data_IF_626651408727
#
_entry.id   IF_626651408727
#
_cell.length_a   1.000
_cell.length_b   1.000
_cell.length_c   1.000
_cell.angle_alpha   90.00
_cell.angle_beta   90.00
_cell.angle_gamma   90.00
#
_symmetry.space_group_name_H-M   'P 1'
#
loop_
_entity.id
_entity.type
_entity.pdbx_description
1 polymer ?
#
# COMPACT_ATOMS: atom_id res chain seq x y z
N UNK A 1 -70.15 8.83 1.09
CA UNK A 1 -69.67 9.25 2.22
C UNK A 1 -68.20 8.66 2.71
N UNK A 2 -67.14 8.71 2.52
CA UNK A 2 -66.32 7.78 2.63
C UNK A 2 -65.18 8.37 3.22
N UNK A 3 -64.86 8.39 4.69
CA UNK A 3 -64.41 8.79 5.45
C UNK A 3 -62.88 7.89 5.09
N UNK A 4 -61.95 9.23 5.11
CA UNK A 4 -60.46 8.68 4.70
C UNK A 4 -59.73 8.69 6.38
N UNK A 5 -59.33 7.73 6.24
CA UNK A 5 -58.23 7.71 7.12
C UNK A 5 -56.89 7.64 7.06
N UNK A 6 -56.64 9.01 7.83
CA UNK A 6 -55.06 9.03 7.51
C UNK A 6 -54.70 8.83 8.32
N UNK A 7 -53.91 7.48 8.35
CA UNK A 7 -52.77 6.61 9.52
C UNK A 7 -51.63 7.60 9.45
N UNK A 8 -51.05 8.16 10.51
CA UNK A 8 -49.33 8.66 10.93
C UNK A 8 -48.23 7.41 10.67
N UNK A 9 -47.63 7.82 9.14
CA UNK A 9 -46.38 6.91 9.30
C UNK A 9 -45.32 7.60 10.13
N UNK A 10 -45.38 7.04 11.71
CA UNK A 10 -44.34 7.09 12.10
C UNK A 10 -42.95 6.83 11.70
N UNK A 11 -42.12 8.05 11.25
CA UNK A 11 -40.98 7.78 10.70
C UNK A 11 -39.99 7.76 12.06
N UNK A 12 -39.16 6.18 12.51
CA UNK A 12 -38.34 6.89 13.51
C UNK A 12 -37.09 7.12 12.87
N UNK A 13 -36.63 7.76 12.57
CA UNK A 13 -35.32 8.36 12.86
C UNK A 13 -34.19 7.88 14.11
N UNK A 14 -33.67 6.88 13.25
CA UNK A 14 -32.58 6.19 14.61
C UNK A 14 -31.33 7.42 13.89
N UNK A 15 -31.35 7.90 15.11
CA UNK A 15 -30.35 9.01 15.13
C UNK A 15 -28.45 7.73 15.40
N UNK A 16 -28.03 7.96 14.34
CA UNK A 16 -27.14 6.59 14.64
C UNK A 16 -26.13 7.70 15.61
N UNK A 17 -25.75 7.51 17.25
CA UNK A 17 -24.86 8.47 17.34
C UNK A 17 -23.52 8.21 17.05
N UNK A 18 -22.67 9.39 16.70
CA UNK A 18 -21.29 9.08 16.51
C UNK A 18 -20.65 9.13 17.38
N UNK A 19 -19.39 8.33 17.65
CA UNK A 19 -18.29 8.10 18.96
C UNK A 19 -17.44 9.37 17.81
N UNK A 20 -17.38 10.02 19.31
CA UNK A 20 -16.79 11.42 19.74
C UNK A 20 -15.15 11.17 20.46
N UNK A 21 -14.14 11.08 20.17
CA UNK A 21 -13.05 11.60 21.10
C UNK A 21 -12.08 12.79 20.87
N UNK A 22 -12.67 13.64 22.26
CA UNK A 22 -12.22 14.80 21.94
C UNK A 22 -11.22 14.95 23.30
N UNK A 23 -10.76 13.74 23.49
CA UNK A 23 -9.61 13.71 24.82
C UNK A 23 -8.38 12.37 24.50
N UNK A 24 -7.27 12.83 24.53
CA UNK A 24 -6.28 11.35 25.00
C UNK A 24 -7.11 10.33 25.45
N UNK A 25 -7.58 8.68 24.88
CA UNK A 25 -7.85 7.80 25.56
C UNK A 25 -7.29 6.85 25.04
N UNK A 26 -7.40 6.05 26.56
CA UNK A 26 -7.09 4.47 26.13
C UNK A 26 -7.87 3.47 26.62
N UNK A 27 -7.82 2.29 26.38
CA UNK A 27 -8.68 1.52 26.43
C UNK A 27 -7.92 -0.11 26.32
N UNK A 28 -8.09 -0.74 26.92
CA UNK A 28 -7.87 -2.72 26.48
C UNK A 28 -8.57 -3.33 26.74
N UNK A 29 -8.79 -4.35 25.83
CA UNK A 29 -9.64 -5.51 25.87
C UNK A 29 -10.72 -5.76 24.89
N UNK A 30 -11.57 -6.48 24.89
CA UNK A 30 -12.47 -6.43 24.04
C UNK A 30 -13.43 -5.22 23.78
N UNK A 31 -13.22 -4.49 22.67
CA UNK A 31 -14.24 -3.11 22.92
C UNK A 31 -15.04 -3.29 21.10
N UNK A 32 -16.34 -2.84 21.55
CA UNK A 32 -17.42 -3.12 20.71
C UNK A 32 -17.15 -1.54 19.75
N UNK A 33 -16.73 -1.41 18.60
CA UNK A 33 -16.62 -0.64 17.54
C UNK A 33 -17.73 -0.07 16.46
N UNK A 34 -18.56 -0.84 16.45
CA UNK A 34 -20.37 -1.01 15.71
C UNK A 34 -21.13 0.12 16.70
N UNK A 35 -20.16 1.33 16.94
CA UNK A 35 -21.09 2.24 17.50
C UNK A 35 -21.44 3.43 16.51
N UNK A 36 -21.50 3.32 15.15
CA UNK A 36 -21.49 4.20 14.20
C UNK A 36 -20.31 4.99 13.54
N UNK A 37 -20.49 6.37 13.54
CA UNK A 37 -19.46 7.37 12.77
C UNK A 37 -18.42 7.38 14.32
N UNK A 38 -17.09 6.97 13.77
CA UNK A 38 -16.02 7.58 14.91
C UNK A 38 -15.02 9.02 14.00
N UNK A 39 -14.86 10.04 15.43
CA UNK A 39 -14.73 11.16 14.97
C UNK A 39 -13.37 11.30 16.23
N UNK A 40 -12.40 11.76 15.63
CA UNK A 40 -11.25 11.83 16.73
C UNK A 40 -10.61 13.23 16.43
N UNK A 41 -11.16 14.22 17.69
CA UNK A 41 -10.79 15.21 17.14
C UNK A 41 -9.17 16.09 17.26
N UNK A 42 -9.02 17.19 16.99
CA UNK A 42 -7.89 17.73 17.14
C UNK A 42 -7.23 17.77 18.17
N UNK A 43 -6.13 17.31 18.21
CA UNK A 43 -5.07 17.34 19.81
C UNK A 43 -5.62 15.61 20.43
N UNK A 44 -6.78 14.84 20.09
CA UNK A 44 -7.21 13.99 21.11
C UNK A 44 -6.56 12.57 20.27
N UNK A 45 -6.50 11.19 21.05
CA UNK A 45 -6.34 10.51 20.15
C UNK A 45 -6.82 9.51 20.92
N UNK A 46 -7.35 8.13 20.27
CA UNK A 46 -8.28 6.98 20.54
C UNK A 46 -7.36 5.71 20.42
N UNK A 47 -6.46 4.99 21.56
CA UNK A 47 -5.48 3.86 21.38
C UNK A 47 -6.52 2.82 22.23
N UNK A 48 -6.65 1.65 21.19
CA UNK A 48 -7.39 0.59 21.64
C UNK A 48 -5.97 -0.72 21.70
N UNK A 49 -5.84 -1.25 22.70
CA UNK A 49 -4.84 -1.97 23.05
C UNK A 49 -6.00 -3.22 23.25
N UNK A 50 -5.14 -4.80 22.87
CA UNK A 50 -5.54 -6.30 22.67
C UNK A 50 -7.06 -6.38 22.58
N UNK A 51 -7.76 -5.49 21.73
CA UNK A 51 -8.73 -5.27 20.93
C UNK A 51 -8.87 -6.32 19.69
N UNK A 52 -9.20 -8.17 20.41
CA UNK A 52 -8.83 -8.98 18.80
C UNK A 52 -9.64 -8.50 17.23
N UNK A 53 -10.90 -8.23 18.06
CA UNK A 53 -12.27 -7.75 16.86
C UNK A 53 -12.64 -6.47 16.74
N UNK A 54 -12.59 -5.95 15.60
CA UNK A 54 -12.33 -4.34 15.88
C UNK A 54 -13.62 -4.12 14.55
N UNK A 55 -14.61 -4.02 14.42
CA UNK A 55 -15.36 -3.84 13.31
C UNK A 55 -16.31 -2.49 13.27
N UNK A 56 -15.69 -1.69 12.73
CA UNK A 56 -16.28 -0.16 12.35
C UNK A 56 -17.34 -0.07 11.10
N UNK A 57 -18.41 -0.17 11.94
CA UNK A 57 -19.85 0.27 11.05
C UNK A 57 -20.10 1.38 10.70
N UNK A 58 -19.51 2.41 10.66
CA UNK A 58 -19.74 3.54 10.34
C UNK A 58 -18.21 4.56 9.54
N UNK A 59 -18.03 5.87 9.46
CA UNK A 59 -17.08 6.38 8.84
C UNK A 59 -16.27 6.64 10.23
N UNK A 60 -14.93 6.64 9.60
CA UNK A 60 -13.58 6.89 10.54
C UNK A 60 -13.26 8.19 9.97
N UNK A 61 -13.20 9.22 10.91
CA UNK A 61 -12.79 10.22 10.74
C UNK A 61 -11.84 10.80 11.54
N UNK A 62 -10.57 10.92 11.35
CA UNK A 62 -9.17 11.57 12.27
C UNK A 62 -8.43 13.21 11.98
N UNK A 63 -9.17 13.81 12.69
CA UNK A 63 -8.50 15.67 12.20
C UNK A 63 -7.33 15.67 12.57
N UNK A 64 -6.83 16.75 12.08
CA UNK A 64 -5.31 17.03 12.06
C UNK A 64 -4.65 16.80 13.93
N UNK A 65 -3.54 16.38 13.69
CA UNK A 65 -3.01 16.26 14.87
C UNK A 65 -3.81 15.39 16.13
N UNK A 66 -4.67 14.36 15.49
CA UNK A 66 -5.50 13.48 16.28
C UNK A 66 -4.55 11.93 15.86
N UNK A 67 -4.74 11.02 16.49
CA UNK A 67 -4.43 9.95 16.16
C UNK A 67 -5.72 8.80 16.51
N UNK A 68 -5.95 7.70 15.79
CA UNK A 68 -6.44 6.85 16.24
C UNK A 68 -5.68 5.28 15.52
N UNK A 69 -5.76 4.22 16.94
CA UNK A 69 -4.50 3.20 17.36
C UNK A 69 -5.21 2.25 17.31
N UNK A 70 -4.93 1.08 17.01
CA UNK A 70 -5.55 -0.14 17.29
C UNK A 70 -4.35 -1.41 17.23
N UNK A 71 -3.89 -1.89 18.08
CA UNK A 71 -2.87 -2.29 18.75
C UNK A 71 -2.81 -3.47 19.20
N UNK A 72 -1.89 -4.38 19.16
CA UNK A 72 -1.63 -5.89 20.05
C UNK A 72 -0.28 -5.84 20.44
N UNK A 73 -0.08 -6.04 21.87
CA UNK A 73 0.88 -6.64 22.51
C UNK A 73 0.72 -7.77 22.97
N UNK A 74 -0.44 -8.70 22.41
CA UNK A 74 -0.59 -10.13 22.75
C UNK A 74 0.09 -10.86 21.69
N UNK A 75 1.08 -11.70 21.70
CA UNK A 75 1.55 -12.93 20.74
C UNK A 75 0.95 -13.59 20.33
N UNK A 76 -0.11 -13.66 20.89
CA UNK A 76 -1.62 -14.86 20.62
C UNK A 76 -2.67 -14.25 20.20
N UNK A 77 -2.70 -12.93 19.67
CA UNK A 77 -4.35 -12.09 19.76
C UNK A 77 -4.35 -11.88 17.57
N UNK A 78 -4.63 -12.41 17.20
CA UNK A 78 -4.40 -11.80 15.62
C UNK A 78 -5.71 -10.80 15.38
N UNK A 79 -5.00 -9.89 15.22
CA UNK A 79 -6.02 -8.54 15.36
C UNK A 79 -6.54 -8.64 14.24
N UNK A 80 -8.19 -8.38 13.46
CA UNK A 80 -9.21 -8.59 12.82
C UNK A 80 -9.54 -6.66 12.99
N UNK A 81 -8.91 -5.57 12.34
CA UNK A 81 -9.74 -4.29 11.97
C UNK A 81 -10.30 -4.82 10.27
N UNK A 82 -12.00 -4.28 10.83
CA UNK A 82 -12.63 -4.02 9.58
C UNK A 82 -13.53 -3.03 9.66
N UNK A 83 -13.71 -2.75 8.18
CA UNK A 83 -14.40 -1.70 7.77
C UNK A 83 -15.04 -2.00 6.42
N UNK A 84 -16.63 -2.28 6.82
CA UNK A 84 -17.53 -2.40 5.94
C UNK A 84 -18.78 -1.99 5.58
N UNK A 85 -18.68 -1.08 4.08
CA UNK A 85 -19.84 -0.14 3.74
C UNK A 85 -20.45 0.35 3.01
N UNK A 86 -20.79 0.57 2.24
CA UNK A 86 -21.24 1.29 0.50
C UNK A 86 -21.30 2.50 1.05
N UNK A 87 -21.57 3.11 1.87
CA UNK A 87 -21.42 4.84 2.69
C UNK A 87 -20.34 4.82 3.49
N UNK A 88 -19.79 3.83 3.85
CA UNK A 88 -18.74 4.31 5.07
C UNK A 88 -17.59 4.88 4.49
N UNK A 89 -16.59 5.71 4.99
CA UNK A 89 -15.68 6.85 4.68
C UNK A 89 -14.67 6.52 5.39
N UNK A 90 -13.30 6.70 4.73
CA UNK A 90 -11.87 6.94 5.73
C UNK A 90 -11.38 8.61 5.59
N UNK A 91 -11.86 9.10 6.27
CA UNK A 91 -10.79 10.32 6.10
C UNK A 91 -9.86 10.69 7.58
N UNK A 92 -8.59 10.63 6.81
CA UNK A 92 -7.15 10.44 7.71
C UNK A 92 -6.43 12.26 7.45
N UNK A 93 -6.57 13.19 8.56
CA UNK A 93 -5.79 14.00 8.07
C UNK A 93 -4.46 14.08 9.26
N UNK A 94 -4.76 13.19 10.55
CA UNK A 94 -3.88 12.93 11.54
C UNK A 94 -3.05 11.53 11.51
N UNK A 95 -3.02 10.72 12.36
CA UNK A 95 -2.89 9.30 12.81
C UNK A 95 -3.77 8.36 12.42
N UNK A 96 -3.54 7.20 11.31
CA UNK A 96 -4.52 5.89 11.70
C UNK A 96 -3.43 4.85 11.74
N UNK A 97 -3.15 4.01 12.85
CA UNK A 97 -2.30 2.47 13.16
C UNK A 97 -2.58 1.65 13.33
N UNK A 98 -2.54 0.50 12.63
CA UNK A 98 -3.09 -0.92 12.87
C UNK A 98 -1.84 -1.51 13.26
N UNK A 99 -1.79 -2.28 14.42
CA UNK A 99 -0.18 -2.28 15.08
C UNK A 99 -0.55 -3.80 15.65
N UNK A 100 0.33 -5.08 14.70
CA UNK A 100 -0.23 -6.48 15.45
C UNK A 100 1.37 -6.72 15.29
N UNK A 101 2.78 -5.75 15.26
CA UNK A 101 3.88 -6.34 15.31
C UNK A 101 4.23 -7.10 15.77
N UNK A 102 3.84 -7.55 17.33
CA UNK A 102 4.28 -8.04 17.74
C UNK A 102 3.29 -9.76 18.06
N UNK A 103 2.20 -9.83 16.96
CA UNK A 103 1.25 -11.31 17.15
C UNK A 103 1.99 -12.07 16.03
N UNK A 104 2.27 -13.72 16.60
CA UNK A 104 2.57 -14.41 15.90
C UNK A 104 1.24 -15.29 15.00
N UNK A 105 0.06 -14.62 14.78
CA UNK A 105 -0.99 -14.90 14.69
C UNK A 105 -1.10 -13.98 13.54
N UNK A 106 -1.81 -14.35 12.11
CA UNK A 106 -2.09 -13.83 11.18
C UNK A 106 -2.90 -12.22 11.19
N UNK A 107 -3.05 -11.35 11.44
CA UNK A 107 -4.32 -10.10 11.42
C UNK A 107 -4.31 -10.14 9.79
N UNK A 108 -5.85 -9.32 10.43
CA UNK A 108 -6.32 -9.15 8.65
C UNK A 108 -6.83 -7.57 9.30
N UNK A 109 -6.48 -6.84 8.19
CA UNK A 109 -6.72 -5.54 7.90
C UNK A 109 -7.93 -5.21 6.57
N UNK A 110 -9.26 -5.15 6.94
CA UNK A 110 -9.73 -5.44 6.06
C UNK A 110 -10.57 -4.31 5.53
N UNK A 111 -9.98 -2.67 5.40
CA UNK A 111 -10.97 -1.58 4.81
C UNK A 111 -11.52 -1.50 3.83
N UNK A 112 -13.03 -1.47 3.40
CA UNK A 112 -13.83 -2.16 2.19
C UNK A 112 -15.04 -0.20 2.46
N UNK A 113 -14.55 0.73 2.39
CA UNK A 113 -15.66 1.34 2.23
C UNK A 113 -16.03 2.60 0.64
N UNK A 114 -16.94 2.93 0.95
CA UNK A 114 -17.19 3.83 -0.53
C UNK A 114 -15.98 5.16 -0.83
N UNK A 115 -15.54 5.45 0.58
CA UNK A 115 -14.00 6.36 0.05
C UNK A 115 -12.57 5.84 0.71
N UNK A 116 -11.33 6.46 0.68
CA UNK A 116 -10.75 6.65 1.29
C UNK A 116 -9.91 7.99 1.17
N UNK A 117 -10.03 8.61 1.90
CA UNK A 117 -8.97 10.18 2.09
C UNK A 117 -8.20 10.29 2.62
N UNK A 118 -7.04 10.78 2.64
CA UNK A 118 -5.47 10.31 3.28
C UNK A 118 -5.02 11.41 2.94
N UNK A 119 -4.71 12.24 4.11
CA UNK A 119 -3.58 13.62 3.93
C UNK A 119 -2.46 14.03 5.11
N UNK A 120 -2.67 12.31 6.00
CA UNK A 120 -1.90 12.52 7.09
C UNK A 120 -1.09 10.83 7.28
N UNK A 121 -0.75 10.29 8.22
CA UNK A 121 -0.24 9.02 8.40
C UNK A 121 -1.12 8.12 8.53
N UNK A 122 -1.00 6.77 7.43
CA UNK A 122 -1.65 5.56 7.52
C UNK A 122 -0.54 4.18 7.52
N UNK A 123 -0.86 3.48 8.64
CA UNK A 123 -0.23 2.66 8.74
C UNK A 123 -1.21 1.21 9.30
N UNK A 124 -0.70 0.06 8.40
CA UNK A 124 -0.87 -1.19 8.54
C UNK A 124 0.44 -1.97 8.63
N UNK A 125 0.70 -2.55 9.98
CA UNK A 125 2.18 -2.82 10.37
C UNK A 125 1.57 -5.03 10.99
N UNK A 126 2.33 -5.67 10.56
CA UNK A 126 2.17 -7.00 11.14
C UNK A 126 3.50 -7.75 11.33
N UNK A 127 3.68 -8.79 11.94
CA UNK A 127 4.95 -9.24 11.88
C UNK A 127 5.51 -9.94 10.81
N UNK A 128 4.36 -10.60 10.05
CA UNK A 128 4.97 -11.51 8.62
C UNK A 128 4.97 -13.18 8.95
N UNK A 129 4.91 -13.29 9.77
CA UNK A 129 5.14 -14.78 10.26
C UNK A 129 4.19 -15.63 9.49
N UNK A 130 3.21 -15.21 9.77
CA UNK A 130 1.94 -16.02 9.13
C UNK A 130 1.37 -14.44 8.10
N UNK A 131 1.22 -15.17 6.94
CA UNK A 131 0.46 -14.24 5.92
C UNK A 131 -0.72 -13.30 6.55
N UNK A 132 -0.25 -12.11 6.91
CA UNK A 132 -1.67 -11.09 6.91
C UNK A 132 -2.47 -10.68 5.78
N UNK A 133 -3.75 -10.25 6.18
CA UNK A 133 -4.40 -9.39 4.82
C UNK A 133 -4.30 -8.19 4.95
N UNK A 134 -3.63 -7.39 4.09
CA UNK A 134 -3.90 -6.01 4.53
C UNK A 134 -4.50 -5.59 2.86
N UNK A 135 -5.55 -4.72 3.45
CA UNK A 135 -6.38 -4.35 1.90
C UNK A 135 -7.38 -2.84 2.09
N UNK A 136 -6.75 -1.82 1.58
CA UNK A 136 -7.48 -0.71 1.34
C UNK A 136 -8.07 -0.46 0.46
N UNK A 137 -9.67 -0.92 0.38
CA UNK A 137 -9.79 -0.81 -1.11
C UNK A 137 -11.71 -0.01 -0.94
N UNK A 138 -11.35 1.16 -1.78
CA UNK A 138 -12.56 2.34 -2.25
C UNK A 138 -12.53 2.61 -3.84
N UNK A 139 -13.84 2.70 -4.04
CA UNK A 139 -14.15 3.37 -5.40
C UNK A 139 -13.01 4.40 -5.58
N UNK A 140 -13.44 5.50 -4.25
CA UNK A 140 -13.07 6.43 -4.36
C UNK A 140 -11.78 6.77 -3.51
N UNK A 141 -10.77 7.09 -3.92
CA UNK A 141 -9.05 6.68 -3.22
C UNK A 141 -8.53 7.83 -3.72
N UNK A 142 -7.77 8.17 -2.61
CA UNK A 142 -7.28 9.67 -2.82
C UNK A 142 -6.11 9.47 -1.26
N UNK A 143 -4.43 9.69 -1.29
CA UNK A 143 -3.65 10.13 -0.74
C UNK A 143 -3.09 10.96 -1.21
N UNK A 144 -2.55 11.75 -0.40
CA UNK A 144 -1.65 13.02 -0.54
C UNK A 144 -0.79 12.99 0.32
N UNK A 145 -1.17 11.93 2.02
CA UNK A 145 -0.56 11.92 2.49
C UNK A 145 0.56 10.49 2.73
N UNK A 146 0.54 10.45 3.62
CA UNK A 146 1.98 8.87 3.74
C UNK A 146 0.94 7.28 4.13
N UNK A 147 1.00 6.22 3.28
CA UNK A 147 0.20 5.34 3.35
C UNK A 147 1.59 3.87 3.56
N UNK A 148 1.61 3.31 4.85
CA UNK A 148 3.03 2.46 4.96
C UNK A 148 2.16 0.94 5.13
N UNK A 149 1.98 0.19 4.38
CA UNK A 149 2.45 -1.36 4.78
C UNK A 149 3.41 -1.88 5.00
N UNK A 150 3.63 -2.69 6.40
CA UNK A 150 4.88 -3.23 7.43
C UNK A 150 4.45 -4.05 7.04
N UNK A 151 5.52 -5.25 7.33
CA UNK A 151 6.24 -6.70 8.04
C UNK A 151 7.08 -6.46 8.79
N UNK A 152 7.80 -7.06 9.67
CA UNK A 152 9.15 -7.30 9.85
C UNK A 152 9.61 -8.54 9.25
N UNK A 153 8.93 -9.77 8.21
CA UNK A 153 9.70 -10.66 7.92
C UNK A 153 9.01 -10.82 6.27
N UNK A 154 9.88 -10.84 5.36
CA UNK A 154 8.10 -11.22 4.29
C UNK A 154 7.83 -12.53 4.28
N UNK A 155 6.38 -12.41 3.95
CA UNK A 155 5.14 -13.47 4.01
C UNK A 155 5.03 -13.61 2.55
N UNK A 156 3.85 -14.26 2.29
CA UNK A 156 3.84 -13.72 0.99
C UNK A 156 1.84 -13.30 0.73
N UNK A 157 1.90 -12.76 1.84
CA UNK A 157 0.73 -11.48 1.59
C UNK A 157 0.71 -10.74 0.70
N UNK A 158 -0.38 -10.16 0.12
CA UNK A 158 -0.40 -8.96 -1.09
C UNK A 158 -1.08 -7.59 -0.40
N UNK A 159 -0.29 -6.85 -0.54
CA UNK A 159 -1.39 -6.06 -0.41
C UNK A 159 -2.06 -5.11 -1.12
N UNK A 160 -3.16 -4.81 -1.04
CA UNK A 160 -4.69 -4.23 -1.87
C UNK A 160 -4.67 -3.05 -1.52
N UNK A 161 -4.75 -2.38 -2.90
CA UNK A 161 -4.96 -0.75 -2.82
C UNK A 161 -5.86 -0.38 -3.56
N UNK A 162 -7.12 0.47 -3.46
CA UNK A 162 -7.95 0.55 -4.53
C UNK A 162 -9.00 -0.49 -4.68
N UNK A 163 -9.96 0.13 -5.24
CA UNK A 163 -10.88 -1.49 -5.95
C UNK A 163 -10.43 -1.99 -7.44
N UNK A 164 -10.12 -3.38 -7.37
CA UNK A 164 -9.58 -4.09 -8.73
C UNK A 164 -10.40 -2.97 -10.14
N UNK A 165 -9.87 -2.56 -11.15
CA UNK A 165 -9.81 -1.97 -12.21
C UNK A 165 -10.57 -0.31 -12.42
N UNK A 166 -10.54 -0.14 -10.85
CA UNK A 166 -10.75 1.51 -10.52
C UNK A 166 -9.47 2.48 -10.46
N UNK A 167 -9.50 3.54 -10.41
CA UNK A 167 -8.49 4.24 -10.12
C UNK A 167 -8.15 4.65 -8.63
N UNK A 168 -6.67 4.79 -8.11
CA UNK A 168 -6.41 5.30 -7.03
C UNK A 168 -5.57 6.99 -7.65
N UNK A 169 -5.42 7.94 -6.75
CA UNK A 169 -5.42 9.24 -7.14
C UNK A 169 -3.82 9.17 -5.88
N UNK A 170 -2.69 8.76 -6.16
CA UNK A 170 -1.52 9.40 -5.16
C UNK A 170 -0.91 10.13 -5.70
N UNK A 171 -0.61 11.38 -4.86
CA UNK A 171 -0.01 13.02 -4.57
C UNK A 171 1.01 12.61 -3.09
N UNK A 172 1.04 11.51 -3.11
CA UNK A 172 2.10 11.30 -1.46
C UNK A 172 2.56 10.43 -1.91
N UNK A 173 2.96 9.64 -0.28
CA UNK A 173 3.91 7.93 -0.12
C UNK A 173 3.46 7.15 0.00
N UNK A 174 3.45 5.70 -0.51
CA UNK A 174 2.79 4.88 -0.22
C UNK A 174 4.12 3.44 -0.22
N UNK A 175 4.74 3.23 0.82
CA UNK A 175 5.92 2.23 1.30
C UNK A 175 5.32 0.60 1.82
N UNK A 176 6.56 0.01 1.15
CA UNK A 176 6.38 -1.29 1.05
C UNK A 176 7.17 -1.71 1.90
N UNK A 177 6.98 -2.23 2.87
CA UNK A 177 8.58 -2.85 3.68
C UNK A 177 8.00 -4.51 3.82
N UNK A 178 9.24 -5.12 3.54
CA UNK A 178 8.83 -6.65 3.08
C UNK A 178 7.37 -6.90 2.82
N UNK A 179 6.81 -6.47 1.89
CA UNK A 179 5.89 -6.15 1.63
C UNK A 179 5.17 -6.84 -0.32
N UNK A 180 4.72 -7.55 -0.77
CA UNK A 180 4.27 -7.87 -2.34
C UNK A 180 2.80 -6.94 -2.56
N UNK A 181 3.15 -5.60 -3.59
CA UNK A 181 2.28 -4.65 -3.94
C UNK A 181 1.84 -5.53 -5.71
N UNK A 182 0.93 -5.88 -5.40
CA UNK A 182 -0.12 -5.75 -6.95
C UNK A 182 -1.30 -5.33 -7.16
N UNK A 183 -0.72 -4.23 -8.12
CA UNK A 183 -1.26 -3.42 -8.62
C UNK A 183 -2.36 -3.68 -9.48
N UNK A 184 -3.72 -3.65 -9.15
CA UNK A 184 -5.05 -3.82 -10.20
C UNK A 184 -5.46 -2.69 -10.41
N UNK A 185 -5.24 -1.73 -10.22
CA UNK A 185 -6.03 -0.30 -10.25
C UNK A 185 -5.14 0.95 -11.30
N UNK A 186 -5.80 1.60 -12.21
CA UNK A 186 -5.07 2.81 -12.62
C UNK A 186 -4.07 3.75 -11.44
N UNK A 187 -3.59 3.82 -11.52
CA UNK A 187 -2.54 5.40 -10.73
C UNK A 187 -2.67 6.82 -11.63
N UNK A 188 -3.39 7.29 -10.79
CA UNK A 188 -2.72 9.15 -11.24
C UNK A 188 -2.28 9.46 -10.33
N UNK A 189 -1.90 10.71 -10.55
CA UNK A 189 -0.78 11.39 -9.34
C UNK A 189 0.40 11.83 -9.85
N UNK A 190 1.17 12.47 -8.39
CA UNK A 190 2.33 12.54 -8.93
C UNK A 190 3.56 11.75 -7.45
N UNK A 191 2.73 11.20 -7.00
CA UNK A 191 3.17 10.87 -5.73
C UNK A 191 4.48 9.64 -5.74
N UNK A 192 4.87 9.05 -5.25
CA UNK A 192 5.76 8.11 -5.34
C UNK A 192 5.74 6.32 -4.65
N UNK A 193 5.76 5.60 -5.16
CA UNK A 193 5.15 4.38 -4.39
C UNK A 193 6.92 3.37 -4.09
N UNK A 194 6.90 3.19 -2.57
CA UNK A 194 8.62 3.01 -2.54
C UNK A 194 8.06 1.36 -1.86
N UNK A 195 9.33 0.60 -2.61
CA UNK A 195 9.96 -1.04 -2.11
C UNK A 195 10.68 -0.96 -1.55
N UNK A 196 10.48 -1.30 -0.15
CA UNK A 196 12.10 -1.28 0.73
C UNK A 196 12.25 -2.47 1.51
N UNK A 197 13.27 -3.01 1.98
CA UNK A 197 13.67 -4.54 2.29
C UNK A 197 13.37 -5.56 0.98
N UNK A 198 12.84 -7.04 1.31
CA UNK A 198 12.19 -7.39 0.64
C UNK A 198 10.92 -7.23 -0.08
N UNK A 199 10.55 -6.03 -0.54
CA UNK A 199 9.32 -5.55 -1.10
C UNK A 199 9.50 -5.83 -2.45
N UNK A 200 8.55 -5.83 -3.30
CA UNK A 200 8.25 -6.61 -4.72
C UNK A 200 6.98 -5.33 -5.18
N UNK A 201 7.18 -4.33 -6.20
CA UNK A 201 6.13 -3.82 -6.78
C UNK A 201 6.09 -4.84 -7.70
N UNK A 202 4.41 -5.16 -8.00
CA UNK A 202 4.21 -5.75 -9.27
C UNK A 202 2.84 -5.08 -10.27
N UNK A 203 3.60 -4.98 -11.17
CA UNK A 203 2.41 -4.53 -12.12
C UNK A 203 1.80 -5.34 -13.19
N UNK A 204 1.05 -5.94 -12.56
CA UNK A 204 0.16 -7.36 -13.15
C UNK A 204 -0.76 -7.08 -14.38
N UNK A 205 -1.21 -5.63 -14.25
CA UNK A 205 -1.96 -5.53 -15.36
C UNK A 205 -1.57 -3.80 -16.21
N UNK A 206 -0.36 -4.34 -17.06
CA UNK A 206 0.02 -3.12 -17.55
C UNK A 206 -0.59 -1.98 -18.37
N UNK A 207 -1.87 -2.56 -18.84
CA UNK A 207 -2.84 -1.77 -19.76
C UNK A 207 -3.83 -0.98 -18.70
N UNK A 208 -3.73 -0.83 -17.45
CA UNK A 208 -4.35 0.04 -16.74
C UNK A 208 -3.11 0.63 -16.61
N UNK A 209 -3.63 2.31 -16.88
CA UNK A 209 -2.73 3.57 -16.86
C UNK A 209 -2.10 3.96 -15.19
N UNK A 210 -1.02 4.35 -15.93
CA UNK A 210 -0.11 4.79 -14.78
C UNK A 210 0.09 6.14 -14.91
N UNK A 211 0.31 7.32 -14.21
CA UNK A 211 0.33 8.42 -14.62
C UNK A 211 2.19 8.48 -14.86
N UNK A 212 2.33 9.31 -15.89
CA UNK A 212 3.76 9.42 -16.21
C UNK A 212 4.73 10.43 -15.32
N UNK A 213 3.85 11.15 -14.62
CA UNK A 213 4.12 11.46 -12.96
C UNK A 213 4.62 10.76 -11.63
N UNK A 214 4.04 9.29 -11.71
CA UNK A 214 4.22 8.46 -10.50
C UNK A 214 5.77 8.21 -10.87
N UNK A 215 6.08 8.25 -9.35
CA UNK A 215 7.55 7.31 -8.86
C UNK A 215 7.58 5.76 -8.68
N UNK A 216 8.06 5.22 -8.96
CA UNK A 216 8.26 3.97 -7.95
C UNK A 216 10.23 3.85 -7.83
N UNK A 217 10.07 3.52 -6.65
CA UNK A 217 11.61 3.94 -5.85
C UNK A 217 11.66 2.21 -5.25
N UNK A 218 12.93 2.09 -5.41
CA UNK A 218 13.65 1.18 -4.81
C UNK A 218 14.83 0.74 -4.38
N UNK A 219 14.42 1.37 -2.67
CA UNK A 219 15.21 1.76 -1.86
C UNK A 219 16.40 1.08 -1.54
N UNK A 220 16.53 -0.20 -1.26
CA UNK A 220 17.58 -0.91 -1.00
C UNK A 220 17.79 -1.99 -1.98
N UNK A 221 18.76 -2.79 -1.92
CA UNK A 221 19.08 -4.12 -2.69
C UNK A 221 18.64 -5.45 -2.86
N UNK A 222 17.41 -5.65 -1.93
CA UNK A 222 16.41 -7.01 -2.27
C UNK A 222 15.31 -6.53 -3.06
N UNK A 223 14.86 -5.09 -2.74
CA UNK A 223 13.79 -4.82 -3.28
C UNK A 223 13.43 -4.84 -4.96
N UNK A 224 12.26 -5.10 -5.57
CA UNK A 224 12.00 -5.37 -6.98
C UNK A 224 10.96 -5.03 -7.09
N UNK A 225 11.19 -4.25 -8.82
CA UNK A 225 9.83 -3.78 -9.81
C UNK A 225 9.60 -4.82 -10.90
N UNK A 226 8.13 -5.67 -11.05
CA UNK A 226 8.09 -7.17 -11.89
C UNK A 226 6.78 -6.41 -12.06
N UNK A 227 6.86 -6.61 -13.73
CA UNK A 227 5.92 -5.85 -15.02
C UNK A 227 5.89 -6.57 -15.81
N UNK A 228 4.22 -6.96 -16.21
CA UNK A 228 3.66 -7.47 -17.32
C UNK A 228 4.15 -6.57 -18.87
N UNK A 229 4.59 -7.55 -19.73
CA UNK A 229 5.31 -6.62 -20.80
C UNK A 229 4.00 -6.70 -21.80
N UNK A 230 3.68 -5.22 -22.52
CA UNK A 230 3.29 -5.04 -23.60
C UNK A 230 3.70 -5.12 -25.43
N UNK A 231 2.47 -5.21 -26.07
CA UNK A 231 3.30 -4.75 -27.43
C UNK A 231 3.44 -3.48 -27.87
N UNK A 232 2.72 -2.48 -27.31
CA UNK A 232 3.27 -1.07 -27.15
C UNK A 232 3.34 -0.60 -25.41
N UNK A 233 5.34 -0.63 -25.28
CA UNK A 233 5.32 -0.27 -23.76
C UNK A 233 4.76 0.46 -23.77
N UNK A 234 4.96 0.58 -22.06
CA UNK A 234 4.65 2.05 -21.22
C UNK A 234 5.93 2.39 -20.77
N UNK A 235 6.22 3.90 -20.35
CA UNK A 235 7.61 4.12 -19.71
C UNK A 235 7.20 4.02 -17.92
N UNK A 236 7.79 3.27 -17.01
CA UNK A 236 7.99 3.73 -15.82
C UNK A 236 9.13 4.52 -15.44
N UNK A 237 9.24 5.38 -14.43
CA UNK A 237 10.12 5.95 -13.88
C UNK A 237 10.28 5.21 -12.12
N UNK A 238 11.45 4.86 -12.75
CA UNK A 238 12.05 3.82 -11.66
C UNK A 238 13.32 4.39 -11.00
N UNK A 239 13.43 4.86 -9.95
CA UNK A 239 14.63 5.59 -9.18
C UNK A 239 15.18 4.14 -8.08
N UNK A 240 16.56 4.26 -8.03
CA UNK A 240 17.35 3.65 -6.60
C UNK A 240 17.56 2.49 -7.40
N UNK A 241 17.59 2.27 -8.93
CA UNK A 241 18.03 0.99 -9.52
C UNK A 241 19.52 0.86 -9.28
N UNK A 242 20.28 -0.03 -8.92
CA UNK A 242 21.52 -0.71 -8.74
C UNK A 242 21.61 -1.16 -7.27
N UNK A 243 22.86 -1.73 -6.48
CA UNK A 243 22.94 -2.27 -5.56
C UNK A 243 22.65 -3.85 -5.37
N UNK A 244 22.04 -4.43 -6.67
CA UNK A 244 21.91 -5.23 -7.20
C UNK A 244 20.09 -5.47 -6.43
N UNK A 245 19.69 -4.72 -6.69
CA UNK A 245 18.00 -4.93 -6.83
C UNK A 245 17.50 -5.18 -8.24
N UNK A 246 16.24 -5.27 -8.68
CA UNK A 246 15.66 -5.76 -9.88
C UNK A 246 14.77 -5.06 -10.93
N UNK A 247 15.31 -4.57 -11.87
CA UNK A 247 14.12 -4.48 -12.55
C UNK A 247 13.53 -5.65 -13.86
N UNK A 248 12.29 -6.26 -13.84
CA UNK A 248 11.96 -7.48 -14.26
C UNK A 248 10.49 -7.09 -14.95
N UNK A 249 10.32 -8.38 -16.01
CA UNK A 249 9.48 -9.00 -16.72
C UNK A 249 8.74 -10.09 -15.86
N UNK A 250 7.17 -9.90 -15.98
CA UNK A 250 6.60 -11.47 -15.39
C UNK A 250 6.64 -12.49 -16.30
N UNK A 251 7.45 -12.57 -16.77
CA UNK A 251 7.65 -13.71 -18.09
C UNK A 251 9.40 -13.38 -18.38
N UNK A 252 9.97 -14.84 -18.77
CA UNK A 252 11.67 -14.71 -19.27
C UNK A 252 11.59 -13.87 -20.01
N UNK A 253 12.88 -13.01 -20.30
CA UNK A 253 13.71 -12.11 -20.68
C UNK A 253 13.93 -13.32 -22.12
N UNK A 254 14.25 -12.03 -23.34
CA UNK A 254 14.98 -12.76 -24.39
C UNK A 254 16.30 -13.45 -24.16
N UNK A 255 16.85 -15.12 -24.93
CA UNK A 255 17.74 -15.39 -24.89
C UNK A 255 18.54 -14.72 -26.15
N UNK A 256 18.35 -13.86 -26.64
CA UNK A 256 19.02 -13.11 -27.60
C UNK A 256 19.81 -11.85 -27.24
N UNK A 257 20.72 -11.26 -27.89
CA UNK A 257 21.23 -10.21 -27.00
C UNK A 257 20.05 -8.84 -26.95
N UNK A 258 18.65 -9.06 -27.76
CA UNK A 258 18.24 -8.02 -27.12
C UNK A 258 16.83 -7.97 -25.63
N UNK A 259 17.72 -9.14 -24.76
CA UNK A 259 16.86 -9.24 -23.65
C UNK A 259 16.45 -7.38 -22.93
N UNK A 260 17.67 -6.88 -23.19
CA UNK A 260 17.11 -5.88 -22.44
C UNK A 260 18.49 -4.60 -23.42
N UNK A 261 17.99 -3.72 -23.36
CA UNK A 261 18.95 -2.32 -23.82
C UNK A 261 19.29 -0.79 -23.11
N UNK A 262 19.91 -0.09 -23.07
CA UNK A 262 19.71 0.49 -22.49
C UNK A 262 20.32 1.94 -23.71
N UNK A 263 19.44 3.42 -23.18
CA UNK A 263 19.72 4.37 -24.07
C UNK A 263 20.33 5.38 -23.01
N UNK A 264 21.55 5.80 -22.94
CA UNK A 264 22.17 6.37 -22.05
C UNK A 264 21.80 7.83 -22.43
N UNK A 265 21.05 8.02 -23.72
CA UNK A 265 20.65 9.62 -24.07
C UNK A 265 19.44 10.27 -23.03
N UNK A 266 18.84 9.21 -22.83
CA UNK A 266 17.39 9.00 -22.38
C UNK A 266 17.33 8.68 -20.71
N UNK A 267 18.23 7.69 -20.26
CA UNK A 267 18.20 7.01 -19.23
C UNK A 267 17.29 5.76 -19.63
N UNK A 268 16.33 5.18 -19.90
CA UNK A 268 15.45 4.42 -20.79
C UNK A 268 16.57 2.83 -20.76
N UNK A 269 15.60 1.83 -20.01
CA UNK A 269 15.88 0.81 -19.85
C UNK A 269 14.58 -0.12 -20.30
N UNK A 270 15.10 -0.75 -21.58
CA UNK A 270 13.83 -1.87 -22.25
C UNK A 270 14.41 -3.38 -22.04
N UNK A 271 13.29 -3.44 -21.30
CA UNK A 271 13.66 -5.11 -21.40
C UNK A 271 12.42 -5.69 -22.20
N UNK A 272 13.00 -7.05 -23.06
CA UNK A 272 11.85 -8.14 -24.10
C UNK A 272 12.04 -8.95 -23.82
N UNK A 273 10.73 -9.22 -23.85
CA UNK A 273 10.15 -10.95 -23.70
C UNK A 273 11.31 -11.41 -24.66
N UNK A 274 11.32 -13.30 -23.82
CA UNK A 274 11.42 -14.28 -24.73
C UNK A 274 10.83 -15.37 -25.24
N UNK A 275 9.14 -15.17 -25.03
CA UNK A 275 8.46 -16.12 -26.18
C UNK A 275 8.82 -15.90 -27.29
N UNK A 276 8.86 -14.62 -27.98
CA UNK A 276 8.40 -14.07 -29.34
C UNK A 276 9.50 -12.92 -29.73
N UNK A 277 10.59 -12.20 -28.31
CA UNK A 277 10.62 -11.29 -28.79
C UNK A 277 9.93 -10.07 -29.64
N UNK A 278 8.49 -9.69 -28.96
CA UNK A 278 7.62 -9.02 -29.70
C UNK A 278 6.93 -8.37 -28.19
N UNK A 279 6.93 -8.10 -27.73
CA UNK A 279 6.35 -7.35 -26.13
C UNK A 279 7.55 -7.16 -25.23
N UNK A 280 7.40 -5.90 -24.91
CA UNK A 280 8.46 -4.88 -24.28
C UNK A 280 7.72 -4.47 -22.97
N UNK A 281 9.05 -4.00 -22.22
CA UNK A 281 8.19 -3.04 -21.28
C UNK A 281 9.72 -1.70 -20.93
N UNK A 282 9.29 -0.41 -20.85
CA UNK A 282 10.42 0.72 -20.80
C UNK A 282 10.09 0.33 -19.61
N UNK A 283 11.42 1.34 -18.66
CA UNK A 283 12.17 1.72 -17.71
C UNK A 283 12.61 2.74 -17.36
N UNK A 284 12.32 4.15 -17.45
CA UNK A 284 12.93 5.42 -16.68
C UNK A 284 13.75 5.02 -15.91
N UNK A 285 14.95 4.71 -15.67
CA UNK A 285 16.57 4.48 -14.69
C UNK A 285 16.98 5.80 -14.51
N UNK A 286 17.05 6.36 -15.34
CA UNK A 286 17.68 7.65 -15.55
C UNK A 286 19.14 7.51 -16.07
N UNK A 287 19.90 8.58 -16.32
CA UNK A 287 21.51 8.98 -17.06
C UNK A 287 22.48 7.97 -15.87
N UNK A 288 23.50 7.13 -16.92
CA UNK A 288 25.07 6.94 -16.05
C UNK A 288 25.37 5.76 -15.94
N UNK A 289 24.33 5.14 -16.30
CA UNK A 289 24.57 3.41 -15.76
C UNK A 289 25.82 3.02 -16.90
N UNK A 290 26.20 2.11 -16.42
CA UNK A 290 27.40 1.85 -17.33
C UNK A 290 26.96 0.20 -18.30
N UNK A 291 26.64 0.33 -19.00
CA UNK A 291 25.55 -1.02 -19.67
C UNK A 291 27.08 -2.41 -19.57
N UNK A 292 27.79 -2.43 -19.26
CA UNK A 292 28.60 -3.72 -18.91
C UNK A 292 28.62 -4.02 -17.45
N UNK A 293 27.59 -3.62 -16.42
CA UNK A 293 27.37 -3.77 -15.60
C UNK A 293 25.82 -4.44 -15.44
N UNK A 294 25.10 -4.72 -16.14
CA UNK A 294 23.95 -4.85 -16.36
C UNK A 294 24.09 -6.62 -16.31
N UNK A 295 23.16 -6.92 -15.87
CA UNK A 295 23.05 -9.02 -15.63
C UNK A 295 21.74 -9.66 -15.57
N UNK A 296 21.67 -10.35 -16.77
CA UNK A 296 20.29 -11.08 -16.50
C UNK A 296 19.87 -11.53 -15.41
N UNK A 297 19.08 -12.12 -14.55
CA UNK A 297 18.99 -12.81 -13.33
C UNK A 297 17.91 -13.64 -13.29
N UNK A 298 17.73 -14.45 -12.27
CA UNK A 298 16.49 -15.20 -12.32
C UNK A 298 15.71 -14.19 -11.29
N UNK A 299 14.43 -13.63 -11.36
CA UNK A 299 13.34 -13.06 -10.75
C UNK A 299 12.94 -13.89 -9.60
N UNK A 300 13.49 -14.04 -8.58
CA UNK A 300 13.37 -14.94 -7.74
C UNK A 300 12.39 -14.30 -6.33
N UNK A 301 12.25 -13.16 -6.33
CA UNK A 301 12.01 -11.89 -5.57
C UNK A 301 10.27 -12.57 -4.71
N UNK A 302 10.53 -12.21 -3.47
CA UNK A 302 9.44 -13.14 -2.59
C UNK A 302 8.49 -12.65 -2.77
N UNK A 303 7.33 -13.75 -2.27
CA UNK A 303 6.22 -13.59 -3.14
C UNK A 303 5.51 -13.92 -4.50
N UNK A 304 6.33 -13.97 -5.58
CA UNK A 304 6.27 -13.56 -6.93
C UNK A 304 6.63 -15.55 -7.41
N UNK A 305 5.95 -16.03 -8.07
CA UNK A 305 6.47 -17.18 -8.81
C UNK A 305 8.35 -16.91 -9.49
N UNK A 306 8.84 -17.59 -9.33
CA UNK A 306 10.13 -17.73 -10.39
C UNK A 306 10.21 -17.75 -11.45
N UNK A 307 10.83 -16.57 -11.99
CA UNK A 307 10.62 -16.29 -13.27
C UNK A 307 12.42 -16.31 -13.90
N UNK A 308 12.67 -17.79 -14.66
CA UNK A 308 13.84 -17.78 -15.05
C UNK A 308 14.40 -16.87 -15.82
N UNK A 309 15.31 -15.94 -15.58
CA UNK A 309 16.23 -14.89 -16.44
C UNK A 309 15.43 -14.25 -16.82
N UNK A 310 14.39 -13.63 -15.60
CA UNK A 310 12.98 -12.43 -15.54
C UNK A 310 13.21 -11.40 -15.61
N UNK A 311 14.81 -10.84 -14.82
CA UNK A 311 15.04 -9.88 -14.73
C UNK A 311 16.68 -9.72 -15.22
N UNK A 312 16.55 -7.50 -15.15
CA UNK A 312 18.01 -7.61 -14.92
C UNK A 312 18.09 -6.77 -13.60
N UNK A 313 19.47 -7.18 -13.14
CA UNK A 313 19.94 -6.33 -11.82
C UNK A 313 20.94 -5.44 -12.32
N UNK A 314 21.38 -4.53 -11.28
CA UNK A 314 22.98 -3.54 -12.09
C UNK A 314 23.82 -3.98 -10.34
N UNK A 315 24.54 -4.60 -11.17
CA UNK A 315 26.28 -4.46 -10.10
C UNK A 315 26.70 -3.55 -9.59
N UNK A 316 26.25 -2.40 -9.95
CA UNK A 316 27.06 -1.10 -9.46
C UNK A 316 26.35 0.02 -8.91
N UNK A 317 26.63 0.77 -7.84
CA UNK A 317 26.01 1.38 -7.37
C UNK A 317 25.20 2.48 -7.99
N UNK A 318 23.97 2.74 -7.39
CA UNK A 318 23.18 3.46 -8.41
C UNK A 318 23.97 5.16 -8.93
N UNK A 319 23.97 5.10 -10.28
CA UNK A 319 24.91 6.59 -10.51
C UNK A 319 24.20 7.96 -9.92
N UNK A 320 22.99 7.93 -9.99
CA UNK A 320 22.21 9.41 -9.39
C UNK A 320 21.47 8.85 -8.11
N UNK A 321 22.32 9.08 -7.05
CA UNK A 321 21.10 8.75 -5.48
C UNK A 321 20.56 9.77 -5.55
N UNK A 322 19.56 10.68 -6.19
CA UNK A 322 18.53 11.33 -5.19
C UNK A 322 17.53 10.65 -5.37
N UNK A 323 16.70 10.65 -4.08
CA UNK A 323 15.65 10.03 -3.84
C UNK A 323 14.38 11.03 -4.47
N UNK A 324 13.71 10.73 -4.71
CA UNK A 324 12.33 11.74 -5.12
C UNK A 324 11.73 12.14 -3.93
N UNK A 325 11.45 13.42 -4.01
CA UNK A 325 11.29 14.09 -2.75
C UNK A 325 9.62 13.40 -2.15
N UNK A 326 8.46 13.04 -2.44
CA UNK A 326 7.82 12.19 -2.46
C UNK A 326 7.87 10.84 -2.12
N UNK A 327 9.38 10.10 -2.00
CA UNK A 327 9.87 9.01 -1.65
C UNK A 327 9.99 8.49 -0.48
N UNK A 328 9.41 8.97 0.52
CA UNK A 328 9.66 9.40 2.19
C UNK A 328 8.88 8.05 3.31
N UNK A 329 9.65 7.29 3.54
CA UNK A 329 8.58 6.04 4.35
C UNK A 329 8.99 6.40 5.81
N UNK A 330 8.27 5.96 6.21
CA UNK A 330 8.24 6.15 7.91
C UNK A 330 8.02 4.53 8.76
N UNK A 331 8.49 4.55 9.86
CA UNK A 331 8.39 3.76 10.54
C UNK A 331 7.18 3.17 11.40
N UNK A 332 6.18 2.58 11.49
CA UNK A 332 4.88 2.42 12.10
C UNK A 332 5.20 2.70 13.67
N UNK A 333 4.52 3.85 14.23
CA UNK A 333 4.76 4.53 15.39
C UNK A 333 4.59 3.68 16.44
N UNK A 334 5.13 4.18 17.29
CA UNK A 334 4.56 3.45 18.74
C UNK A 334 2.59 3.97 19.53
N UNK A 335 2.25 3.14 19.77
CA UNK A 335 0.96 3.65 20.35
C UNK A 335 0.60 4.41 21.76
N UNK A 336 0.11 5.51 22.17
CA UNK A 336 -0.45 5.79 23.50
C UNK A 336 -1.05 4.78 24.19
N UNK A 337 -0.16 4.55 25.64
CA UNK A 337 -0.16 3.48 26.55
C UNK A 337 -0.37 4.12 28.12
N UNK A 338 -2.04 3.79 28.63
CA UNK A 338 -1.52 4.04 30.08
C UNK A 338 -0.44 4.30 31.00
N UNK A 339 -0.27 5.45 31.64
CA UNK A 339 1.22 5.76 31.81
C UNK A 339 0.91 4.40 33.26
N UNK A 340 2.18 3.44 33.22
CA UNK A 340 2.30 2.85 34.48
C UNK A 340 2.43 3.39 35.59
N UNK A 341 1.23 3.21 36.58
CA UNK A 341 1.19 3.71 37.98
C UNK A 341 2.22 3.08 38.60
#
# INVERSE_FOLDING_TARGET
MFKSFILPLLVLLQIVAALEIAKPTVVKGPIDLSVGDIHIKDGASYSIVNNGFSNIVGSLTVDQDAGFYISSTDSTLGLQVNLWGFWNNIENNGIVSFNALQSTLAPSFVLQGASFRNTGLFFLAADGGTPPTMTLAAPNWYNSGTVVIYQNSRSRANANLGSPLQTIVNDGSICFHNTLYNQVTSIQGSGCIVADAQSTIRISNAFLPIAPSQQFYLADSESSINVQPLSSPATFNVAGFGNGNKVGLSVSLSTSDKAYSYDSNTGILTLTDGLFDSVSQNFNIGKGYDPTKFERVTDNSAGLFSTPLGAVQYKGDVPNKVIPDKCVCQNPPSFPTVPSS
#
